data_IF_439096850504
#
_entry.id   IF_439096850504
#
_cell.length_a   1.000
_cell.length_b   1.000
_cell.length_c   1.000
_cell.angle_alpha   90.00
_cell.angle_beta   90.00
_cell.angle_gamma   90.00
#
_symmetry.space_group_name_H-M   'P 1'
#
loop_
_entity.id
_entity.type
_entity.pdbx_description
1 polymer ?
#
# COMPACT_ATOMS: atom_id res chain seq x y z
N UNK A 1 4.81 28.26 -4.54
CA UNK A 1 5.32 27.67 -2.89
C UNK A 1 5.21 26.04 -3.76
N UNK A 2 6.39 25.49 -3.13
CA UNK A 2 6.66 24.38 -3.13
C UNK A 2 6.03 23.35 -2.02
N UNK A 3 4.88 22.31 -3.21
CA UNK A 3 4.15 21.68 -2.21
C UNK A 3 4.88 20.94 -1.29
N UNK A 4 4.24 20.27 -0.13
CA UNK A 4 5.31 19.92 0.89
C UNK A 4 4.05 18.61 1.28
N UNK A 5 4.45 17.05 1.38
CA UNK A 5 3.59 16.33 2.08
C UNK A 5 3.85 16.29 3.10
N UNK A 6 5.19 16.40 3.86
CA UNK A 6 5.80 15.97 5.28
C UNK A 6 4.88 15.88 6.30
N UNK A 7 5.44 14.68 6.82
CA UNK A 7 4.29 14.89 8.50
C UNK A 7 3.49 13.46 8.35
N UNK A 8 2.15 13.56 8.92
CA UNK A 8 1.57 11.78 9.35
C UNK A 8 -0.20 12.48 8.03
N UNK A 9 -0.03 11.51 7.79
CA UNK A 9 -1.68 11.20 7.50
C UNK A 9 -2.11 9.35 7.67
N UNK A 10 -3.67 10.07 7.49
CA UNK A 10 -4.43 8.59 7.58
C UNK A 10 -4.78 8.47 6.19
N UNK A 11 -5.09 7.41 5.85
CA UNK A 11 -5.23 6.62 4.93
C UNK A 11 -6.43 5.86 4.73
N UNK A 12 -7.45 5.59 3.72
CA UNK A 12 -7.75 4.56 3.06
C UNK A 12 -7.77 3.75 1.72
N UNK A 13 -7.84 2.49 1.41
CA UNK A 13 -7.43 1.59 0.09
C UNK A 13 -9.21 1.16 -0.06
N UNK A 14 -9.51 1.22 -1.19
CA UNK A 14 -10.63 0.38 -1.58
C UNK A 14 -10.37 -0.48 -2.82
N UNK A 15 -10.82 -1.74 -2.48
CA UNK A 15 -10.36 -3.18 -3.32
C UNK A 15 -11.46 -2.71 -4.65
N UNK A 16 -11.54 -2.83 -5.83
CA UNK A 16 -12.37 -2.59 -6.84
C UNK A 16 -12.77 -4.19 -8.27
N UNK A 17 -11.70 -5.05 -7.28
CA UNK A 17 -11.50 -6.24 -8.16
C UNK A 17 -12.24 -7.43 -7.60
N UNK A 18 -12.78 -7.98 -8.22
CA UNK A 18 -13.92 -9.55 -7.68
C UNK A 18 -12.78 -10.72 -7.82
N UNK A 19 -11.31 -10.25 -7.29
CA UNK A 19 -10.45 -11.30 -7.52
C UNK A 19 -10.77 -12.22 -6.13
N UNK A 20 -11.44 -12.49 -5.20
CA UNK A 20 -11.47 -12.79 -4.01
C UNK A 20 -12.61 -11.90 -3.26
N UNK A 21 -14.44 -12.79 -3.71
CA UNK A 21 -15.33 -12.61 -3.32
C UNK A 21 -15.41 -11.97 -1.46
N UNK A 22 -14.09 -12.35 -0.76
CA UNK A 22 -13.72 -11.94 0.62
C UNK A 22 -13.62 -11.16 1.13
N UNK A 23 -12.63 -10.55 0.11
CA UNK A 23 -12.12 -9.02 0.11
C UNK A 23 -12.38 -7.64 -0.66
N UNK A 24 -13.49 -8.15 -1.13
CA UNK A 24 -14.25 -7.45 -2.38
C UNK A 24 -14.73 -6.50 -1.43
N UNK A 25 -15.05 -5.32 -1.81
CA UNK A 25 -16.19 -3.69 -1.47
C UNK A 25 -15.57 -3.75 0.52
N UNK A 26 -13.69 -4.55 0.48
CA UNK A 26 -13.80 -3.87 1.38
C UNK A 26 -12.71 -2.10 1.49
N UNK A 27 -12.72 -1.42 2.95
CA UNK A 27 -12.42 -0.58 2.83
C UNK A 27 -11.47 -0.94 3.97
N UNK A 28 -10.11 -1.04 3.58
CA UNK A 28 -8.42 -0.62 4.85
C UNK A 28 -8.29 0.89 5.00
N UNK A 29 -7.67 0.58 6.15
CA UNK A 29 -7.52 1.45 6.94
C UNK A 29 -6.01 1.75 7.09
N UNK A 30 -4.66 3.05 7.43
CA UNK A 30 -3.91 2.97 7.54
C UNK A 30 -3.15 4.46 7.95
N UNK A 31 -1.92 4.20 8.86
CA UNK A 31 -1.51 5.50 9.28
C UNK A 31 0.01 5.26 7.64
N UNK A 32 0.45 6.59 7.44
CA UNK A 32 1.85 6.99 7.26
C UNK A 32 2.05 8.17 7.43
N UNK A 33 3.89 8.09 7.89
CA UNK A 33 4.50 9.37 7.95
C UNK A 33 5.28 9.28 6.91
N UNK A 34 5.11 10.57 5.86
CA UNK A 34 6.55 10.79 5.33
C UNK A 34 7.24 11.78 5.59
N UNK A 35 8.44 11.58 4.75
CA UNK A 35 9.39 12.31 4.84
C UNK A 35 10.07 12.69 3.84
N UNK A 36 10.36 13.76 3.28
CA UNK A 36 10.36 14.68 1.88
C UNK A 36 11.49 15.27 1.78
N UNK A 37 12.32 15.21 0.83
CA UNK A 37 13.42 15.64 0.53
C UNK A 37 13.54 16.11 -1.12
N UNK A 38 13.16 17.43 -1.35
CA UNK A 38 13.12 17.79 -2.78
C UNK A 38 11.89 17.07 -3.22
N UNK A 39 12.10 16.36 -4.33
CA UNK A 39 10.87 15.81 -5.42
C UNK A 39 11.28 14.37 -4.89
N UNK A 40 11.48 13.79 -3.74
CA UNK A 40 12.17 12.56 -3.13
C UNK A 40 10.90 12.71 -1.75
N UNK A 41 10.12 11.15 -2.00
CA UNK A 41 9.54 10.97 -0.46
C UNK A 41 9.89 9.53 0.24
N UNK A 42 10.17 9.58 0.87
CA UNK A 42 10.36 8.47 1.89
C UNK A 42 9.25 8.34 3.33
N UNK A 43 8.92 7.36 3.40
CA UNK A 43 8.21 6.77 4.61
C UNK A 43 8.17 5.66 5.41
N UNK A 44 6.87 5.70 6.72
CA UNK A 44 6.89 4.44 6.58
C UNK A 44 4.87 4.37 6.96
N UNK A 45 4.25 2.89 6.69
CA UNK A 45 3.41 2.95 6.77
C UNK A 45 3.12 1.41 8.01
N UNK A 46 1.34 1.96 8.41
CA UNK A 46 1.11 0.65 9.29
C UNK A 46 -0.45 0.17 9.14
N UNK A 47 -0.85 -1.16 9.17
CA UNK A 47 -2.25 -1.09 8.31
C UNK A 47 -2.88 -1.44 9.80
N UNK A 48 -4.05 -0.89 9.95
CA UNK A 48 -4.55 -0.60 11.19
C UNK A 48 -5.29 -1.68 11.18
N UNK A 49 -5.65 -2.57 10.60
CA UNK A 49 -6.56 -3.95 10.17
C UNK A 49 -5.53 -5.29 10.71
N UNK A 50 -3.88 -5.18 10.53
CA UNK A 50 -3.10 -6.19 10.71
C UNK A 50 -1.96 -5.58 11.31
N UNK A 51 -1.68 -4.56 11.81
CA UNK A 51 -0.50 -3.77 12.72
C UNK A 51 0.53 -3.89 11.96
N UNK A 52 0.65 -4.35 10.58
CA UNK A 52 1.76 -4.37 9.51
C UNK A 52 2.69 -3.40 9.27
N UNK A 53 3.79 -3.17 9.37
CA UNK A 53 4.57 -2.22 9.37
C UNK A 53 5.22 -2.32 7.70
N UNK A 54 5.42 -1.61 7.01
CA UNK A 54 5.64 -1.34 5.51
C UNK A 54 6.36 0.02 4.94
N UNK A 55 7.36 -0.10 4.55
CA UNK A 55 8.12 1.07 4.00
C UNK A 55 8.06 1.50 2.87
N UNK A 56 7.47 3.14 2.65
CA UNK A 56 7.49 4.06 1.44
C UNK A 56 8.43 4.55 0.75
N UNK A 57 8.42 4.37 -0.51
CA UNK A 57 9.74 5.10 -1.48
C UNK A 57 8.60 6.16 -3.12
N UNK A 58 8.99 7.10 -2.96
CA UNK A 58 8.58 7.59 -4.11
C UNK A 58 9.21 8.82 -4.94
N UNK A 59 8.04 9.75 -5.11
CA UNK A 59 8.29 10.57 -5.72
C UNK A 59 6.77 11.81 -5.69
N UNK A 60 7.22 13.20 -5.32
CA UNK A 60 6.52 14.15 -5.87
C UNK A 60 6.67 15.03 -6.62
N UNK A 61 5.88 15.12 -7.51
CA UNK A 61 6.59 16.20 -8.73
C UNK A 61 5.06 17.23 -8.98
N UNK A 62 5.02 18.50 -8.41
CA UNK A 62 4.17 19.65 -8.78
C UNK A 62 2.90 19.27 -7.59
N UNK A 63 1.73 18.66 -8.18
CA UNK A 63 0.79 17.90 -7.32
C UNK A 63 0.58 16.14 -7.57
N UNK A 64 1.29 16.03 -8.16
CA UNK A 64 1.24 14.19 -8.61
C UNK A 64 2.15 13.37 -7.63
N UNK A 65 1.68 12.38 -7.11
CA UNK A 65 2.47 11.70 -6.54
C UNK A 65 2.56 10.28 -6.97
N UNK A 66 3.63 9.75 -6.81
CA UNK A 66 3.91 8.41 -6.97
C UNK A 66 4.60 7.69 -6.23
N UNK A 67 3.85 6.48 -5.49
CA UNK A 67 4.84 5.98 -4.26
C UNK A 67 5.08 4.55 -4.62
N UNK A 68 5.95 3.44 -4.25
CA UNK A 68 5.40 2.21 -3.63
C UNK A 68 5.56 2.22 -1.99
N UNK A 69 4.71 1.51 -1.92
CA UNK A 69 4.64 0.89 -0.50
C UNK A 69 4.90 -0.72 -0.62
N UNK A 70 5.84 -0.94 0.33
CA UNK A 70 6.52 -2.22 0.46
C UNK A 70 6.37 -3.32 1.91
N UNK A 71 5.67 -4.30 1.07
CA UNK A 71 5.53 -5.45 2.93
C UNK A 71 6.99 -5.92 2.92
N UNK A 72 7.71 -6.05 4.18
CA UNK A 72 8.59 -6.82 4.34
C UNK A 72 8.23 -8.29 4.23
N UNK A 73 8.77 -9.24 3.63
CA UNK A 73 8.06 -10.80 4.38
C UNK A 73 8.29 -10.99 5.46
N UNK A 74 7.44 -11.62 6.39
CA UNK A 74 7.85 -11.33 7.53
C UNK A 74 6.42 -11.31 8.59
N UNK A 75 5.18 -12.07 8.18
CA UNK A 75 4.07 -11.80 9.18
C UNK A 75 4.14 -13.17 9.55
N UNK A 76 4.49 -13.25 10.92
CA UNK A 76 3.84 -14.31 12.22
C UNK A 76 2.49 -13.90 12.43
N UNK A 77 1.95 -15.08 11.85
CA UNK A 77 0.22 -15.04 12.15
C UNK A 77 0.26 -16.46 13.17
N UNK A 78 -0.13 -15.67 14.65
CA UNK A 78 -0.49 -16.70 15.69
C UNK A 78 -1.79 -17.34 15.13
N UNK A 79 -1.68 -18.77 15.24
CA UNK A 79 -2.98 -19.54 14.93
C UNK A 79 -3.03 -20.76 16.09
N UNK A 80 -3.86 -20.63 16.89
CA UNK A 80 -3.92 -21.99 18.05
C UNK A 80 -2.86 -22.23 18.57
N UNK A 81 -1.92 -21.08 19.33
CA UNK A 81 -0.96 -21.38 19.89
C UNK A 81 0.43 -21.46 19.10
N UNK A 82 0.51 -21.48 17.61
CA UNK A 82 1.13 -21.72 16.63
C UNK A 82 1.56 -20.55 15.99
N UNK A 83 2.70 -20.01 16.14
CA UNK A 83 3.35 -19.17 14.98
C UNK A 83 3.83 -19.68 13.82
N UNK A 84 3.18 -18.93 12.92
CA UNK A 84 3.17 -19.55 11.63
C UNK A 84 3.68 -18.35 11.14
N UNK A 85 5.03 -18.23 11.06
CA UNK A 85 6.35 -17.18 10.33
C UNK A 85 6.28 -17.76 8.37
N UNK A 86 5.19 -16.60 7.79
CA UNK A 86 5.41 -16.30 6.78
C UNK A 86 6.64 -15.63 5.77
N UNK A 87 7.55 -16.54 5.45
CA UNK A 87 8.93 -16.25 4.99
C UNK A 87 8.45 -15.62 3.60
N UNK A 88 8.39 -14.42 2.96
CA UNK A 88 8.65 -14.89 1.82
C UNK A 88 9.86 -14.06 1.58
N UNK A 89 11.01 -14.51 1.03
CA UNK A 89 12.57 -13.67 0.94
C UNK A 89 12.12 -12.35 -0.18
N UNK A 90 11.41 -11.91 -0.95
CA UNK A 90 10.56 -11.11 -1.83
C UNK A 90 10.11 -10.26 -1.06
N UNK A 91 10.50 -8.96 -1.44
CA UNK A 91 9.57 -8.00 -0.74
C UNK A 91 8.13 -7.44 -2.04
N UNK A 92 7.15 -7.20 -0.59
CA UNK A 92 5.78 -7.25 -1.87
C UNK A 92 5.57 -6.00 -2.25
N UNK A 93 5.79 -5.62 -3.83
CA UNK A 93 5.41 -4.00 -3.62
C UNK A 93 3.55 -3.57 -4.14
N UNK A 94 3.75 -2.75 -3.50
CA UNK A 94 2.18 -2.03 -3.76
C UNK A 94 1.88 -0.89 -3.86
N UNK A 95 1.98 -0.26 -5.64
CA UNK A 95 2.33 0.90 -6.27
C UNK A 95 1.39 1.55 -6.07
N UNK A 96 1.20 3.18 -5.76
CA UNK A 96 0.00 4.25 -5.57
C UNK A 96 0.43 4.98 -6.47
N UNK A 97 -0.74 5.62 -7.12
CA UNK A 97 -0.36 7.21 -8.03
C UNK A 97 -1.34 7.65 -7.80
N UNK A 98 -1.76 9.16 -7.18
CA UNK A 98 -2.15 10.20 -7.31
C UNK A 98 -2.02 11.47 -6.97
N UNK A 99 -3.07 12.58 -6.80
CA UNK A 99 -2.93 13.69 -6.76
C UNK A 99 -2.62 14.39 -5.49
N UNK A 100 -2.10 15.87 -4.91
CA UNK A 100 -2.56 16.01 -3.53
C UNK A 100 -3.24 17.31 -3.66
N UNK A 101 -4.19 17.72 -3.00
CA UNK A 101 -4.80 18.82 -2.99
C UNK A 101 -5.30 19.49 -1.73
N UNK A 102 -4.22 20.09 -1.11
CA UNK A 102 -4.48 20.77 -0.25
C UNK A 102 -4.33 19.58 1.18
N UNK A 103 -4.74 19.46 2.04
CA UNK A 103 -4.45 18.65 2.91
C UNK A 103 -5.16 17.38 2.41
N UNK A 104 -5.78 16.59 1.62
CA UNK A 104 -6.23 15.57 0.75
C UNK A 104 -5.05 15.10 -0.17
N UNK A 105 -5.26 13.74 -0.68
CA UNK A 105 -4.68 13.21 -1.28
C UNK A 105 -5.54 11.96 -1.76
N UNK A 106 -5.85 11.83 -3.19
CA UNK A 106 -6.47 10.40 -3.59
C UNK A 106 -5.83 10.03 -5.14
N UNK A 107 -5.90 8.28 -5.24
CA UNK A 107 -5.95 8.09 -6.56
C UNK A 107 -5.74 6.33 -6.74
N UNK A 108 -5.18 6.08 -7.28
CA UNK A 108 -5.31 4.92 -8.02
C UNK A 108 -4.16 4.04 -7.44
N UNK A 109 -4.13 2.36 -6.56
CA UNK A 109 -3.02 1.54 -6.71
C UNK A 109 -3.39 0.44 -7.45
N UNK A 110 -2.35 -0.18 -7.47
CA UNK A 110 -1.99 -1.65 -8.17
C UNK A 110 -1.02 -2.19 -7.80
N UNK A 111 -1.62 -3.62 -7.37
CA UNK A 111 -0.79 -4.92 -6.57
C UNK A 111 -0.55 -6.06 -7.76
N UNK A 112 0.80 -6.54 -8.19
CA UNK A 112 0.75 -7.44 -9.33
C UNK A 112 1.15 -8.80 -8.26
N UNK A 113 -0.02 -9.45 -8.59
CA UNK A 113 0.06 -11.28 -8.23
C UNK A 113 0.28 -12.18 -8.92
N UNK A 114 1.14 -12.77 -8.56
CA UNK A 114 0.89 -14.48 -9.27
C UNK A 114 0.32 -15.26 -9.02
N UNK A 115 -0.81 -15.97 -9.38
CA UNK A 115 -1.86 -16.57 -9.37
C UNK A 115 -1.36 -17.83 -9.79
N UNK A 116 -1.18 -19.12 -9.11
CA UNK A 116 -1.45 -19.94 -9.61
C UNK A 116 -2.42 -20.70 -10.90
N UNK A 117 -2.58 -21.07 -12.03
CA UNK A 117 -3.90 -21.21 -12.74
C UNK A 117 -3.41 -22.55 -13.50
N UNK A 118 -3.68 -23.38 -12.92
CA UNK A 118 -3.65 -24.99 -13.15
C UNK A 118 -2.21 -25.45 -12.89
N UNK A 119 -1.35 -26.46 -12.39
CA UNK A 119 -0.77 -27.17 -11.79
C UNK A 119 0.94 -26.93 -12.15
N UNK A 120 1.05 -26.07 -13.47
CA UNK A 120 2.22 -25.51 -13.89
C UNK A 120 2.27 -24.35 -14.55
N UNK A 121 1.20 -23.30 -14.48
CA UNK A 121 0.81 -22.07 -15.16
C UNK A 121 0.65 -21.35 -13.98
N UNK A 122 1.91 -20.39 -13.96
CA UNK A 122 1.23 -18.97 -13.01
C UNK A 122 0.56 -17.85 -14.20
N UNK A 123 -0.32 -17.54 -13.72
CA UNK A 123 -0.91 -15.99 -14.37
C UNK A 123 -1.09 -14.66 -13.87
N UNK A 124 0.03 -14.02 -14.69
CA UNK A 124 0.21 -12.83 -13.96
C UNK A 124 -1.47 -11.98 -13.39
N UNK A 125 -1.90 -11.60 -12.38
CA UNK A 125 -3.36 -10.73 -12.39
C UNK A 125 -2.52 -9.08 -11.73
N UNK A 126 -3.30 -8.28 -11.48
CA UNK A 126 -2.90 -6.84 -11.29
C UNK A 126 -3.99 -6.54 -10.32
N UNK A 127 -4.45 -6.77 -9.24
CA UNK A 127 -5.27 -6.13 -8.30
C UNK A 127 -5.48 -4.38 -8.63
N UNK A 128 -6.41 -3.88 -8.41
CA UNK A 128 -6.27 -2.54 -8.21
C UNK A 128 -7.36 -1.93 -7.40
N UNK A 129 -7.58 -0.74 -7.24
CA UNK A 129 -8.69 -0.04 -6.57
C UNK A 129 -8.00 1.63 -6.67
N UNK A 130 -8.60 2.22 -5.30
CA UNK A 130 -8.64 3.26 -5.19
C UNK A 130 -8.29 3.87 -3.80
N UNK A 131 -7.62 4.95 -3.47
CA UNK A 131 -7.32 5.55 -1.78
C UNK A 131 -7.30 7.02 -1.74
N UNK A 132 -7.65 6.93 -0.43
CA UNK A 132 -7.69 8.32 -0.44
C UNK A 132 -7.20 9.13 1.08
N UNK A 133 -6.64 10.17 1.03
CA UNK A 133 -5.47 10.17 2.64
C UNK A 133 -6.11 11.75 3.15
N UNK A 134 -5.77 11.80 4.24
CA UNK A 134 -6.14 13.68 4.82
C UNK A 134 -4.89 13.41 5.61
N UNK A 135 -4.24 14.73 6.07
CA UNK A 135 -3.70 15.15 6.71
C UNK A 135 -3.87 15.31 8.79
N UNK A 136 -2.83 14.63 9.26
CA UNK A 136 -3.37 14.77 10.69
C UNK A 136 -2.53 15.71 11.50
#
# INVERSE_FOLDING_TARGET
>A
MLLTIEGNWEGSFYISEDFAFMIKDTTYYYKITFQQQNDKITGTCIDADTGVATTIEGKLKKNSINFVKTYRGGTSVEDDGCTKQYFEDEPIPVYYRGIVEGDTMSGEWTFPMEVPFLYFFKKRHTMRGTWKMWRI
#
